data_IF_706459479599
#
_entry.id   IF_706459479599
#
_cell.length_a   1.000
_cell.length_b   1.000
_cell.length_c   1.000
_cell.angle_alpha   90.00
_cell.angle_beta   90.00
_cell.angle_gamma   90.00
#
_symmetry.space_group_name_H-M   'P 1'
#
loop_
_entity.id
_entity.type
_entity.pdbx_description
1 polymer ?
#
# COMPACT_ATOMS: atom_id res chain seq x y z
N UNK A 1 -15.27 8.98 5.66
CA UNK A 1 -14.57 9.33 6.62
C UNK A 1 -13.04 8.97 5.18
N UNK A 2 -12.50 8.00 4.82
CA UNK A 2 -11.97 7.98 3.56
C UNK A 2 -12.33 8.54 2.92
N UNK A 3 -13.38 8.09 2.23
CA UNK A 3 -14.20 9.38 0.93
C UNK A 3 -14.06 10.59 0.90
N UNK A 4 -13.99 11.42 2.50
CA UNK A 4 -13.79 12.71 2.40
C UNK A 4 -12.49 13.39 2.36
N UNK A 5 -11.49 11.91 2.85
CA UNK A 5 -9.99 12.39 2.34
C UNK A 5 -9.74 11.81 0.89
N UNK A 6 -10.04 11.41 0.06
CA UNK A 6 -10.30 10.80 -1.39
C UNK A 6 -10.81 12.03 -1.81
N UNK A 7 -11.82 12.98 -1.84
CA UNK A 7 -12.27 13.92 -2.03
C UNK A 7 -11.71 15.23 -1.56
N UNK A 8 -10.87 15.41 -1.12
CA UNK A 8 -10.34 16.66 -0.21
C UNK A 8 -8.59 16.97 -0.59
N UNK A 9 -7.66 15.44 -0.66
CA UNK A 9 -6.38 15.42 -0.44
C UNK A 9 -5.62 14.25 -1.51
N UNK A 10 -6.76 13.50 -1.97
CA UNK A 10 -6.60 12.04 -2.95
C UNK A 10 -7.89 12.59 -3.67
N UNK A 11 -7.65 11.20 -4.72
CA UNK A 11 -8.72 11.24 -5.89
C UNK A 11 -9.82 9.97 -5.11
N UNK A 12 -10.76 9.70 -5.54
CA UNK A 12 -11.76 9.04 -5.37
C UNK A 12 -11.27 7.48 -5.69
N UNK A 13 -11.32 6.64 -4.83
CA UNK A 13 -11.07 4.93 -4.75
C UNK A 13 -9.30 4.74 -4.73
N UNK A 14 -8.83 6.25 -4.47
CA UNK A 14 -7.14 5.87 -4.59
C UNK A 14 -6.91 5.20 -3.38
N UNK A 15 -7.04 5.02 -2.37
CA UNK A 15 -7.33 4.68 -1.02
C UNK A 15 -7.28 3.12 -0.93
N UNK A 16 -8.33 2.46 -1.88
CA UNK A 16 -8.77 1.07 -2.56
C UNK A 16 -7.48 0.56 -3.38
N UNK A 17 -7.26 1.51 -4.12
CA UNK A 17 -6.19 1.31 -4.74
C UNK A 17 -5.10 1.00 -4.57
N UNK A 18 -4.27 1.91 -3.82
CA UNK A 18 -3.09 2.07 -2.93
C UNK A 18 -3.16 0.67 -1.95
N UNK A 19 -3.95 0.37 -1.54
CA UNK A 19 -4.04 -1.02 -0.82
C UNK A 19 -3.62 -2.47 -2.00
N UNK A 20 -4.85 -2.36 -2.42
CA UNK A 20 -4.37 -3.51 -3.94
C UNK A 20 -3.22 -3.38 -4.46
N UNK A 21 -2.44 -2.24 -4.47
CA UNK A 21 -0.64 -2.12 -4.95
C UNK A 21 -0.05 -2.74 -3.75
N UNK A 22 -0.19 -2.44 -2.95
CA UNK A 22 0.59 -2.48 -1.79
C UNK A 22 0.54 -4.50 -1.46
N UNK A 23 -0.80 -4.88 -1.40
CA UNK A 23 -1.43 -6.12 -1.19
C UNK A 23 -0.21 -6.76 -2.25
N UNK A 24 -0.81 -6.50 -3.61
CA UNK A 24 0.14 -7.45 -5.08
C UNK A 24 1.87 -7.54 -4.61
N UNK A 25 2.05 -5.95 -4.37
CA UNK A 25 3.77 -5.90 -4.13
C UNK A 25 4.11 -6.95 -3.34
N UNK A 26 3.54 -7.15 -2.10
CA UNK A 26 3.97 -8.14 -1.19
C UNK A 26 3.50 -9.24 -1.42
N UNK A 27 3.00 -9.74 -2.09
CA UNK A 27 2.63 -11.02 -2.79
C UNK A 27 3.54 -11.64 -3.40
N UNK A 28 4.64 -10.73 -3.65
CA UNK A 28 5.63 -11.50 -4.88
C UNK A 28 6.82 -11.36 -3.69
N UNK A 29 7.94 -11.76 -3.52
CA UNK A 29 8.95 -12.57 -2.86
C UNK A 29 10.08 -11.48 -3.13
N UNK A 30 10.26 -10.67 -4.54
CA UNK A 30 10.92 -10.44 -5.01
C UNK A 30 10.73 -8.66 -4.47
N UNK A 31 9.61 -8.29 -3.97
CA UNK A 31 9.17 -7.03 -3.30
C UNK A 31 10.51 -6.51 -2.28
N UNK A 32 11.21 -7.70 -1.83
CA UNK A 32 12.40 -7.16 -0.70
C UNK A 32 13.88 -7.10 -1.39
N UNK A 33 13.71 -6.96 -3.31
CA UNK A 33 14.60 -6.26 -3.84
C UNK A 33 14.22 -5.14 -4.53
N UNK A 34 13.09 -4.74 -4.27
CA UNK A 34 12.74 -3.74 -4.79
C UNK A 34 13.61 -2.08 -4.73
N UNK A 35 13.80 -1.23 -5.78
CA UNK A 35 14.74 -0.53 -5.39
C UNK A 35 13.40 0.59 -5.65
N UNK A 36 13.44 1.46 -4.49
CA UNK A 36 12.61 2.89 -4.57
C UNK A 36 12.98 3.66 -5.55
N UNK A 37 14.06 3.62 -6.57
CA UNK A 37 13.92 4.43 -7.79
C UNK A 37 13.19 3.91 -9.04
N UNK A 38 12.85 2.94 -8.57
CA UNK A 38 11.69 2.10 -10.05
C UNK A 38 10.40 2.83 -9.39
N UNK A 39 10.01 3.46 -10.75
CA UNK A 39 8.60 4.15 -11.02
C UNK A 39 8.04 3.46 -11.75
N UNK A 40 7.77 2.41 -12.26
CA UNK A 40 7.12 1.34 -12.94
C UNK A 40 6.66 1.53 -13.97
N UNK A 41 6.16 1.72 -15.02
CA UNK A 41 5.41 1.62 -16.27
C UNK A 41 4.55 3.07 -16.57
N UNK A 42 5.10 3.71 -15.16
CA UNK A 42 4.63 5.19 -15.24
C UNK A 42 2.77 5.15 -15.66
N UNK A 43 2.08 3.79 -15.65
CA UNK A 43 0.82 3.37 -15.56
C UNK A 43 0.29 3.12 -14.27
N UNK A 44 -0.51 4.13 -13.31
CA UNK A 44 -0.95 3.71 -12.20
C UNK A 44 -1.75 2.59 -11.88
N UNK A 45 -2.54 2.06 -12.72
CA UNK A 45 -2.95 0.90 -12.54
C UNK A 45 -1.95 -0.67 -13.09
N UNK A 46 -0.98 -0.15 -13.86
CA UNK A 46 -0.52 -1.53 -13.96
C UNK A 46 0.78 -1.63 -13.25
N UNK A 47 1.86 -0.59 -13.14
CA UNK A 47 2.59 -0.56 -12.29
C UNK A 47 3.06 0.94 -11.42
N UNK A 48 2.38 1.36 -10.48
CA UNK A 48 2.68 2.40 -9.41
C UNK A 48 4.08 2.38 -9.09
N UNK A 49 4.60 3.49 -9.32
CA UNK A 49 5.58 3.87 -8.04
C UNK A 49 5.71 3.36 -6.32
N UNK A 50 6.08 2.30 -5.78
CA UNK A 50 5.69 1.89 -4.30
C UNK A 50 5.90 2.80 -2.99
N UNK A 51 6.71 4.35 -3.64
CA UNK A 51 6.95 5.11 -2.72
C UNK A 51 5.58 5.88 -2.75
N UNK A 52 4.44 6.01 -3.89
CA UNK A 52 3.69 6.80 -3.80
C UNK A 52 2.44 5.98 -2.80
N UNK A 53 2.59 4.80 -3.37
CA UNK A 53 1.93 3.92 -2.86
C UNK A 53 1.96 3.51 -1.14
N UNK A 54 3.49 3.72 -0.88
CA UNK A 54 3.04 3.92 0.49
C UNK A 54 3.04 5.54 1.32
N UNK A 55 2.70 6.66 0.67
CA UNK A 55 2.95 7.79 0.91
C UNK A 55 1.19 7.81 1.28
N UNK A 56 0.36 7.32 0.25
CA UNK A 56 -1.01 7.42 0.30
C UNK A 56 -1.18 6.66 1.39
N UNK A 57 -0.97 4.88 2.14
CA UNK A 57 -1.40 4.51 2.63
C UNK A 57 -0.70 5.40 4.49
N UNK A 58 0.58 6.08 4.43
CA UNK A 58 1.04 7.09 5.19
C UNK A 58 -0.19 8.03 5.57
N UNK A 59 -0.46 9.22 4.35
CA UNK A 59 -1.50 9.96 4.53
C UNK A 59 -2.49 9.33 5.28
N UNK A 60 -3.33 8.26 4.57
CA UNK A 60 -4.56 7.52 5.32
C UNK A 60 -4.39 7.43 7.01
N UNK A 61 -3.42 6.28 6.84
CA UNK A 61 -2.88 6.20 8.58
C UNK A 61 -2.96 7.54 9.49
N UNK A 62 -2.44 8.40 9.07
CA UNK A 62 -2.22 9.79 9.79
C UNK A 62 -3.30 10.16 10.13
N UNK A 63 -4.24 10.69 8.97
CA UNK A 63 -5.69 11.59 9.03
C UNK A 63 -6.67 11.06 9.47
N UNK A 64 -7.22 9.52 9.23
CA UNK A 64 -8.51 8.87 9.78
C UNK A 64 -8.20 9.05 11.66
N UNK A 65 -9.23 9.57 12.55
CA UNK A 65 -9.27 8.89 13.90
C UNK A 65 -8.79 7.42 14.12
N UNK A 66 -8.32 7.53 15.43
CA UNK A 66 -7.81 6.66 16.18
C UNK A 66 -7.97 5.17 15.79
N UNK A 67 -9.75 5.04 16.13
CA UNK A 67 -9.88 3.88 15.74
C UNK A 67 -9.91 3.11 14.20
N UNK A 68 -10.14 3.88 13.54
CA UNK A 68 -10.07 3.21 12.33
C UNK A 68 -8.61 3.41 11.50
N UNK A 69 -7.87 4.05 11.43
CA UNK A 69 -6.12 4.10 11.68
C UNK A 69 -6.04 3.17 12.28
N UNK A 70 -5.93 2.83 13.86
CA UNK A 70 -5.31 1.19 14.52
C UNK A 70 -6.30 0.14 13.36
N UNK A 71 -6.99 -0.21 12.96
CA UNK A 71 -8.20 -1.31 11.99
C UNK A 71 -7.11 -0.77 10.34
N UNK A 72 -7.01 -0.03 10.28
CA UNK A 72 -5.98 0.13 8.99
C UNK A 72 -5.11 -0.44 8.69
N UNK A 73 -3.71 -0.13 9.92
CA UNK A 73 -2.40 -0.49 10.35
C UNK A 73 -2.62 -1.63 10.38
N UNK A 74 -3.58 -2.46 11.77
CA UNK A 74 -3.32 -4.14 11.62
C UNK A 74 -3.86 -4.69 10.47
N UNK A 75 -4.73 -3.88 9.87
CA UNK A 75 -4.93 -4.93 7.99
C UNK A 75 -3.62 -4.71 7.05
N UNK A 76 -3.02 -3.71 7.62
CA UNK A 76 -1.44 -3.76 6.70
C UNK A 76 -0.39 -4.59 7.41
N UNK A 77 -0.59 -4.53 8.56
CA UNK A 77 0.50 -5.23 9.53
C UNK A 77 0.61 -7.12 8.76
N UNK A 78 -1.04 -7.15 9.42
CA UNK A 78 -1.59 -8.49 8.58
C UNK A 78 -1.02 -9.05 7.14
N UNK A 79 -1.14 -8.25 6.12
CA UNK A 79 -0.52 -8.05 4.26
C UNK A 79 0.85 -8.38 5.04
N UNK A 80 1.22 -7.88 5.02
CA UNK A 80 2.93 -7.68 5.74
C UNK A 80 3.46 -9.23 6.21
N UNK A 81 3.10 -9.65 7.29
CA UNK A 81 3.21 -10.95 7.96
C UNK A 81 3.00 -11.91 7.47
N UNK A 82 1.79 -12.04 6.96
CA UNK A 82 1.38 -13.19 6.06
C UNK A 82 2.48 -13.79 5.07
N UNK A 83 3.36 -12.77 4.66
CA UNK A 83 4.06 -13.02 3.72
C UNK A 83 5.80 -12.59 3.99
N UNK A 84 5.83 -12.75 5.28
CA UNK A 84 7.63 -13.06 5.66
C UNK A 84 7.77 -14.73 5.60
N UNK A 85 6.71 -15.57 4.59
CA UNK A 85 7.25 -16.50 4.40
C UNK A 85 8.19 -16.88 3.46
N UNK A 86 8.97 -18.26 3.24
CA UNK A 86 10.33 -18.20 2.68
C UNK A 86 10.24 -19.58 1.94
N UNK A 87 10.10 -19.10 0.43
CA UNK A 87 10.16 -20.67 0.16
C UNK A 87 11.57 -21.86 0.36
N UNK A 88 11.25 -22.97 0.06
CA UNK A 88 12.43 -23.75 0.89
C UNK A 88 13.69 -23.99 -0.50
N UNK A 89 14.30 -23.37 -1.28
CA UNK A 89 15.48 -23.24 -2.55
C UNK A 89 16.01 -21.91 -1.85
N UNK A 90 16.78 -22.64 -0.70
CA UNK A 90 18.12 -21.33 -0.37
C UNK A 90 19.24 -22.87 -0.59
#
# INVERSE_FOLDING_TARGET
>A
MIARLENTRLQSGQVLEAIRHWERFVRDPAHRLYDPRYTGCGIWECCPPMVEVQAILHIVVHNLPRRDSRRLQAQLDRINECWRWRPPYA
#
